data_IF_610839105672
#
_entry.id   IF_610839105672
#
_cell.length_a   1.000
_cell.length_b   1.000
_cell.length_c   1.000
_cell.angle_alpha   90.00
_cell.angle_beta   90.00
_cell.angle_gamma   90.00
#
_symmetry.space_group_name_H-M   'P 1'
#
loop_
_entity.id
_entity.type
_entity.pdbx_description
1 polymer ?
#
# COMPACT_ATOMS: atom_id res chain seq x y z
N UNK A 1 55.53 -34.72 -11.82
CA UNK A 1 54.92 -35.17 -13.01
C UNK A 1 53.07 -35.11 -12.33
N UNK A 2 52.83 -36.45 -12.35
CA UNK A 2 51.37 -36.57 -11.55
C UNK A 2 51.08 -36.33 -10.77
N UNK A 3 52.18 -36.11 -9.48
CA UNK A 3 51.67 -35.58 -8.05
C UNK A 3 50.95 -33.90 -8.26
N UNK A 4 52.54 -33.30 -9.19
CA UNK A 4 52.09 -31.42 -9.06
C UNK A 4 50.87 -31.30 -9.91
N UNK A 5 50.35 -32.37 -11.24
CA UNK A 5 48.94 -31.81 -11.45
C UNK A 5 47.60 -32.27 -10.74
N UNK A 6 47.79 -33.18 -10.24
CA UNK A 6 46.93 -33.72 -8.87
C UNK A 6 47.03 -32.38 -7.83
N UNK A 7 47.34 -32.02 -7.55
CA UNK A 7 48.11 -30.90 -6.46
C UNK A 7 47.53 -29.52 -7.03
N UNK A 8 47.74 -29.11 -8.50
CA UNK A 8 47.26 -27.73 -9.54
C UNK A 8 45.91 -28.10 -8.90
N UNK A 9 45.42 -29.34 -9.67
CA UNK A 9 44.01 -29.55 -9.96
C UNK A 9 43.17 -29.56 -7.99
N UNK A 10 43.62 -29.80 -7.10
CA UNK A 10 43.01 -29.49 -5.67
C UNK A 10 43.20 -27.82 -5.77
N UNK A 11 43.39 -27.48 -5.32
CA UNK A 11 43.99 -25.88 -5.28
C UNK A 11 43.18 -25.30 -6.94
N UNK A 12 42.78 -25.58 -7.65
CA UNK A 12 41.70 -24.62 -8.58
C UNK A 12 40.63 -25.34 -8.12
N UNK A 13 40.04 -26.31 -7.81
CA UNK A 13 39.18 -26.24 -6.88
C UNK A 13 39.03 -25.65 -5.82
N UNK A 14 39.65 -25.93 -4.81
CA UNK A 14 39.08 -25.12 -3.66
C UNK A 14 39.31 -23.41 -3.85
N UNK A 15 39.97 -22.75 -5.01
CA UNK A 15 39.73 -21.90 -5.31
C UNK A 15 38.28 -20.91 -6.17
N UNK A 16 37.76 -22.30 -6.53
CA UNK A 16 36.57 -22.05 -7.29
C UNK A 16 35.54 -22.46 -6.16
N UNK A 17 35.75 -23.11 -5.61
CA UNK A 17 34.72 -23.56 -4.03
C UNK A 17 34.71 -22.28 -3.18
N UNK A 18 36.05 -21.46 -2.94
CA UNK A 18 36.01 -20.06 -2.05
C UNK A 18 35.29 -18.78 -3.32
N UNK A 19 35.67 -18.97 -4.42
CA UNK A 19 34.67 -18.04 -4.95
C UNK A 19 32.96 -18.36 -5.04
N UNK A 20 32.44 -18.91 -5.22
CA UNK A 20 31.21 -19.71 -5.49
C UNK A 20 30.54 -19.20 -3.88
N UNK A 21 31.27 -19.43 -2.61
CA UNK A 21 31.16 -19.43 -1.03
C UNK A 21 31.09 -17.52 -0.69
N UNK A 22 31.89 -17.02 -1.59
CA UNK A 22 31.98 -15.67 -1.33
C UNK A 22 30.86 -15.20 -2.14
N UNK A 23 30.55 -15.68 -3.31
CA UNK A 23 29.38 -14.92 -4.31
C UNK A 23 28.32 -15.64 -3.65
N UNK A 24 27.61 -16.46 -3.18
CA UNK A 24 26.64 -16.92 -2.52
C UNK A 24 26.84 -16.17 -0.75
N UNK A 25 27.66 -15.69 -0.43
CA UNK A 25 27.39 -15.08 1.03
C UNK A 25 27.28 -13.13 0.26
N UNK A 26 27.54 -12.79 -0.48
CA UNK A 26 27.52 -11.84 -1.14
C UNK A 26 26.08 -11.52 -1.78
N UNK A 27 25.54 -12.59 -2.46
CA UNK A 27 24.25 -12.63 -3.00
C UNK A 27 22.78 -12.48 -1.86
N UNK A 28 23.66 -13.09 -0.85
CA UNK A 28 22.32 -12.99 0.32
C UNK A 28 22.85 -12.06 1.17
N UNK A 29 23.89 -11.34 1.68
CA UNK A 29 23.63 -10.07 1.68
C UNK A 29 23.27 -9.01 1.06
N UNK A 30 23.26 -9.23 -0.11
CA UNK A 30 22.67 -8.50 -1.12
C UNK A 30 20.82 -8.54 -1.23
N UNK A 31 20.34 -9.68 -0.84
CA UNK A 31 18.90 -10.18 -0.22
C UNK A 31 18.66 -9.73 0.80
N UNK A 32 18.94 -9.37 2.19
CA UNK A 32 18.78 -9.42 2.98
C UNK A 32 18.80 -7.62 3.63
N UNK A 33 19.92 -7.16 2.30
CA UNK A 33 20.27 -5.80 3.25
C UNK A 33 19.03 -5.04 2.52
N UNK A 34 18.37 -3.68 3.69
CA UNK A 34 17.74 -3.15 3.23
C UNK A 34 18.02 -1.97 1.96
N UNK A 35 16.56 -1.90 1.50
CA UNK A 35 16.63 -1.13 0.24
C UNK A 35 16.40 0.72 0.13
N UNK A 36 17.26 0.92 -1.01
CA UNK A 36 17.08 2.73 -0.90
C UNK A 36 15.47 2.73 -1.50
N UNK A 37 15.18 3.89 -2.07
CA UNK A 37 14.00 4.20 -2.15
C UNK A 37 13.80 3.66 -3.60
N UNK A 38 14.49 3.97 -4.29
CA UNK A 38 14.69 3.88 -5.81
C UNK A 38 14.29 2.00 -6.11
N UNK A 39 15.29 1.37 -5.02
CA UNK A 39 15.09 -0.07 -5.23
C UNK A 39 13.79 -0.82 -5.01
N UNK A 40 13.50 -0.53 -3.79
CA UNK A 40 12.41 -0.47 -2.93
C UNK A 40 11.18 -0.24 -4.08
N UNK A 41 10.89 0.99 -4.59
CA UNK A 41 10.03 1.35 -5.80
C UNK A 41 9.78 0.42 -6.91
N UNK A 42 10.84 0.21 -7.55
CA UNK A 42 11.26 -0.78 -8.22
C UNK A 42 10.24 -2.25 -7.78
N UNK A 43 11.03 -2.68 -6.94
CA UNK A 43 10.48 -4.10 -6.73
C UNK A 43 8.98 -3.99 -6.11
N UNK A 44 8.76 -3.27 -5.53
CA UNK A 44 6.79 -3.12 -5.49
C UNK A 44 6.40 -2.95 -6.80
N UNK A 45 6.75 -2.57 -8.22
CA UNK A 45 6.52 -2.84 -9.05
C UNK A 45 6.54 -4.04 -9.66
N UNK A 46 8.00 -4.04 -9.63
CA UNK A 46 7.90 -5.36 -10.12
C UNK A 46 7.16 -6.71 -9.85
N UNK A 47 6.82 -6.87 -8.11
CA UNK A 47 5.76 -7.98 -7.79
C UNK A 47 3.84 -7.37 -7.69
N UNK A 48 3.83 -6.64 -8.24
CA UNK A 48 3.07 -6.01 -8.60
C UNK A 48 1.90 -6.48 -10.04
N UNK A 49 3.21 -6.85 -10.71
CA UNK A 49 2.93 -7.36 -12.17
C UNK A 49 2.42 -8.98 -11.87
N UNK A 50 2.86 -9.19 -10.61
CA UNK A 50 2.33 -10.65 -10.72
C UNK A 50 0.38 -10.67 -10.64
N UNK A 51 -0.31 -11.12 -11.27
CA UNK A 51 -1.73 -11.12 -11.59
C UNK A 51 -2.57 -11.67 -10.84
N UNK A 52 -3.33 -10.62 -9.78
CA UNK A 52 -4.31 -11.37 -9.56
C UNK A 52 -5.63 -12.31 -10.09
N UNK A 53 -5.45 -13.45 -9.33
CA UNK A 53 -6.58 -14.19 -9.24
C UNK A 53 -7.34 -14.06 -8.58
N UNK A 54 -8.98 -14.11 -9.66
CA UNK A 54 -9.90 -14.09 -9.47
C UNK A 54 -10.36 -15.61 -9.41
N UNK A 55 -10.96 -15.86 -8.03
CA UNK A 55 -11.48 -17.26 -7.82
C UNK A 55 -12.82 -17.62 -8.85
N UNK A 56 -13.56 -18.71 -8.91
CA UNK A 56 -14.66 -19.03 -9.54
C UNK A 56 -15.78 -18.23 -8.75
N UNK A 57 -16.62 -18.30 -9.75
CA UNK A 57 -17.45 -17.49 -8.82
C UNK A 57 -18.34 -18.27 -7.49
N UNK A 58 -18.59 -19.49 -8.26
CA UNK A 58 -19.09 -20.82 -6.94
C UNK A 58 -18.30 -20.89 -5.72
N UNK A 59 -17.08 -20.56 -5.76
CA UNK A 59 -16.77 -20.42 -4.42
C UNK A 59 -16.60 -18.77 -3.63
N UNK A 60 -16.99 -18.02 -4.58
CA UNK A 60 -17.35 -16.65 -4.50
C UNK A 60 -18.22 -16.36 -3.51
N UNK A 61 -17.72 -15.30 -2.64
CA UNK A 61 -18.65 -14.91 -1.46
C UNK A 61 -20.22 -14.51 -2.75
N UNK A 62 -21.38 -14.92 -2.32
CA UNK A 62 -22.88 -14.70 -2.89
C UNK A 62 -23.31 -13.50 -2.14
N UNK A 63 -23.24 -12.43 -2.56
CA UNK A 63 -24.25 -11.44 -1.74
C UNK A 63 -24.64 -10.06 -3.06
N UNK A 64 -25.73 -9.49 -2.21
CA UNK A 64 -26.49 -8.81 -3.12
C UNK A 64 -25.71 -7.26 -3.08
N UNK A 65 -25.44 -6.38 -4.10
CA UNK A 65 -24.66 -5.06 -3.43
C UNK A 65 -26.58 -4.59 -3.07
N UNK A 66 -26.40 -3.89 -1.75
CA UNK A 66 -27.92 -3.12 -1.54
C UNK A 66 -27.87 -2.15 -2.27
N UNK A 67 -29.18 -1.81 -2.20
CA UNK A 67 -29.45 -0.51 -3.01
C UNK A 67 -28.89 0.83 -1.70
N UNK A 68 -28.15 1.95 -2.80
CA UNK A 68 -27.40 2.86 -2.00
C UNK A 68 -28.46 3.91 -1.25
N UNK A 69 -29.52 3.58 -0.52
CA UNK A 69 -30.59 3.85 0.00
C UNK A 69 -29.92 4.89 1.29
N UNK A 70 -29.96 5.92 1.31
CA UNK A 70 -29.35 6.85 2.09
C UNK A 70 -28.06 7.49 2.07
N UNK A 71 -27.32 6.52 0.78
CA UNK A 71 -25.75 7.77 0.79
C UNK A 71 -26.02 8.53 0.12
N UNK A 72 -25.16 8.90 0.30
CA UNK A 72 -25.12 10.65 -0.31
C UNK A 72 -24.03 10.15 -1.88
N UNK A 73 -24.26 10.75 -3.28
CA UNK A 73 -24.17 9.88 -4.22
C UNK A 73 -23.23 11.59 -4.84
N UNK A 74 -22.80 12.03 -5.39
CA UNK A 74 -22.40 12.88 -6.26
C UNK A 74 -23.29 12.68 -7.87
N UNK A 75 -24.30 13.79 -7.69
CA UNK A 75 -24.59 13.90 -9.03
C UNK A 75 -24.10 14.34 -10.18
N UNK A 76 -22.66 14.44 -10.01
CA UNK A 76 -21.97 14.49 -11.18
C UNK A 76 -20.61 14.30 -11.16
N UNK A 77 -20.22 13.44 -11.74
CA UNK A 77 -18.64 12.95 -11.45
C UNK A 77 -17.53 13.67 -12.43
N UNK A 78 -17.00 14.61 -12.12
CA UNK A 78 -16.20 15.79 -12.73
C UNK A 78 -14.66 15.19 -13.14
N UNK A 79 -14.37 14.92 -13.92
CA UNK A 79 -12.83 14.61 -14.63
C UNK A 79 -11.83 15.59 -14.02
N UNK A 80 -10.72 14.58 -12.77
CA UNK A 80 -9.80 15.05 -12.43
C UNK A 80 -8.59 15.51 -13.16
N UNK A 81 -8.89 16.82 -13.93
CA UNK A 81 -7.80 17.06 -15.30
C UNK A 81 -6.33 17.38 -14.71
N UNK A 82 -6.32 17.81 -13.61
CA UNK A 82 -4.81 18.33 -13.62
C UNK A 82 -4.22 17.02 -12.22
N UNK A 83 -4.81 15.59 -12.03
CA UNK A 83 -4.59 14.69 -11.80
C UNK A 83 -3.34 14.24 -11.89
N UNK A 84 -2.58 13.95 -13.24
CA UNK A 84 -1.13 13.24 -13.18
C UNK A 84 0.13 14.70 -13.46
N UNK A 85 -0.37 15.92 -13.09
CA UNK A 85 0.47 16.85 -13.23
C UNK A 85 0.62 16.78 -11.42
N UNK A 86 -0.08 16.83 -10.73
CA UNK A 86 -0.27 16.74 -8.86
C UNK A 86 0.20 15.79 -8.59
N UNK A 87 0.34 14.07 -9.06
CA UNK A 87 0.85 12.62 -8.72
C UNK A 87 2.20 13.19 -8.84
N UNK A 88 2.87 13.49 -10.41
CA UNK A 88 3.96 14.16 -10.52
C UNK A 88 4.80 14.96 -9.73
N UNK A 89 4.03 16.19 -9.56
CA UNK A 89 4.83 17.07 -8.09
C UNK A 89 4.72 16.39 -6.83
N UNK A 90 4.27 15.71 -6.56
CA UNK A 90 4.19 15.28 -5.04
C UNK A 90 5.31 13.97 -5.08
N UNK A 91 5.04 13.30 -6.80
CA UNK A 91 6.18 11.97 -6.38
C UNK A 91 7.74 12.88 -6.65
N UNK A 92 7.64 13.45 -7.17
CA UNK A 92 9.34 14.50 -7.56
C UNK A 92 9.70 14.77 -6.16
N UNK A 93 8.72 15.54 -5.43
CA UNK A 93 8.64 15.95 -4.02
C UNK A 93 9.43 15.11 -2.95
N UNK A 94 8.53 14.15 -3.07
CA UNK A 94 9.15 12.68 -2.17
C UNK A 94 10.57 12.27 -3.01
N UNK A 95 10.42 12.02 -4.05
CA UNK A 95 11.81 11.42 -4.89
C UNK A 95 13.31 12.39 -4.16
N UNK A 96 12.62 13.90 -4.29
CA UNK A 96 14.34 14.86 -3.88
C UNK A 96 13.91 14.77 -2.29
N UNK A 97 13.45 14.39 -1.52
CA UNK A 97 13.43 14.04 0.21
C UNK A 97 14.52 12.85 0.11
N UNK A 98 13.84 11.39 -0.27
CA UNK A 98 13.98 10.35 -0.73
C UNK A 98 15.34 9.80 -1.03
N UNK A 99 15.72 10.40 -2.01
CA UNK A 99 17.21 10.75 -3.31
C UNK A 99 17.66 12.20 -3.47
N UNK A 100 18.52 12.04 -1.99
CA UNK A 100 19.34 13.34 -1.62
C UNK A 100 20.56 12.96 -3.15
N UNK A 101 20.83 14.72 -3.73
CA UNK A 101 21.74 15.00 -4.42
C UNK A 101 23.10 14.65 -3.49
N UNK A 102 24.47 14.28 -4.62
CA UNK A 102 25.49 14.10 -4.45
C UNK A 102 26.17 13.11 -2.95
N UNK A 103 24.88 12.72 -2.33
CA UNK A 103 24.95 11.82 -1.68
C UNK A 103 24.76 9.67 -1.63
N UNK A 104 25.32 9.01 -0.66
CA UNK A 104 24.38 8.04 -1.50
C UNK A 104 23.03 8.15 -0.43
N UNK A 105 22.33 7.13 -1.35
CA UNK A 105 20.76 7.39 -0.94
C UNK A 105 20.47 6.60 0.59
N UNK A 106 20.00 6.81 1.52
CA UNK A 106 19.44 5.84 2.70
C UNK A 106 18.88 4.33 2.26
N UNK A 107 19.09 3.85 2.96
CA UNK A 107 17.98 2.19 2.81
C UNK A 107 17.48 2.24 3.88
N UNK A 108 16.61 2.89 3.66
CA UNK A 108 15.32 3.63 4.96
C UNK A 108 14.46 1.84 4.37
N UNK A 109 14.22 0.90 3.78
CA UNK A 109 12.89 0.17 3.29
C UNK A 109 13.00 -0.93 3.38
N UNK A 110 11.74 -1.95 3.47
CA UNK A 110 12.16 -3.54 3.54
C UNK A 110 13.17 -3.93 2.63
N UNK A 111 13.88 -5.15 2.79
CA UNK A 111 15.03 -5.77 2.18
C UNK A 111 14.10 -6.72 0.73
N UNK A 112 14.98 -7.23 0.11
CA UNK A 112 14.21 -7.69 -1.03
C UNK A 112 13.78 -8.89 -0.83
N UNK A 113 14.83 -9.45 0.11
CA UNK A 113 14.05 -10.84 0.03
C UNK A 113 12.39 -10.83 1.55
N UNK A 114 12.37 -9.85 2.21
CA UNK A 114 11.19 -9.61 2.56
C UNK A 114 10.37 -9.25 2.21
N UNK A 115 10.28 -8.03 0.72
CA UNK A 115 9.07 -7.66 0.01
C UNK A 115 8.37 -8.93 -0.62
N UNK A 116 9.71 -10.21 -0.85
CA UNK A 116 9.08 -11.48 -2.02
C UNK A 116 8.63 -12.57 -0.96
N UNK A 117 8.85 -12.84 0.30
CA UNK A 117 8.37 -13.20 1.29
C UNK A 117 6.98 -12.67 1.78
N UNK A 118 6.44 -11.57 1.52
CA UNK A 118 5.26 -10.85 1.81
C UNK A 118 4.38 -11.17 0.37
N UNK A 119 5.37 -11.15 -0.60
CA UNK A 119 4.36 -11.16 -1.86
C UNK A 119 3.76 -13.02 -2.20
N UNK A 120 4.75 -13.89 -1.57
CA UNK A 120 4.51 -15.28 -1.63
C UNK A 120 3.34 -15.59 -0.73
N UNK A 121 2.79 -15.02 0.09
CA UNK A 121 1.67 -15.34 0.73
C UNK A 121 0.65 -14.94 0.07
N UNK A 122 0.48 -14.14 -0.36
CA UNK A 122 -0.46 -13.26 -1.27
C UNK A 122 -1.23 -13.85 -2.66
N UNK A 123 0.15 -13.74 -3.43
CA UNK A 123 0.17 -14.16 -4.91
C UNK A 123 -0.41 -15.64 -5.20
N UNK A 124 -0.79 -16.77 -4.05
CA UNK A 124 -0.90 -18.27 -4.44
C UNK A 124 -2.79 -17.71 -3.74
N UNK A 125 -3.25 -17.41 -3.55
CA UNK A 125 -4.88 -16.68 -2.95
C UNK A 125 -5.66 -16.70 -4.28
N UNK A 126 -6.53 -17.25 -4.63
CA UNK A 126 -7.66 -16.49 -5.46
C UNK A 126 -8.70 -15.47 -4.56
N UNK A 127 -8.73 -14.36 -5.11
CA UNK A 127 -9.69 -13.19 -4.30
C UNK A 127 -10.63 -13.91 -4.45
N UNK A 128 -11.52 -14.52 -3.73
CA UNK A 128 -13.40 -14.84 -3.76
C UNK A 128 -13.74 -13.89 -2.59
N UNK A 129 -13.82 -12.70 -2.32
CA UNK A 129 -14.29 -12.29 -1.06
C UNK A 129 -14.05 -10.94 -0.61
N UNK A 130 -14.71 -9.81 -0.35
CA UNK A 130 -14.40 -8.54 0.11
C UNK A 130 -12.71 -8.51 1.14
N UNK A 131 -13.27 -9.89 1.90
CA UNK A 131 -11.93 -10.23 2.84
C UNK A 131 -10.71 -10.22 2.23
N UNK A 132 -10.82 -10.98 1.29
CA UNK A 132 -9.79 -11.48 0.60
C UNK A 132 -9.11 -10.42 -0.03
N UNK A 133 -9.64 -9.50 -0.99
CA UNK A 133 -9.36 -8.43 -1.83
C UNK A 133 -8.64 -7.07 -0.72
N UNK A 134 -9.38 -7.19 0.72
CA UNK A 134 -8.55 -6.38 1.67
C UNK A 134 -7.43 -6.47 2.28
N UNK A 135 -7.00 -8.15 2.47
CA UNK A 135 -6.20 -8.32 2.87
C UNK A 135 -4.90 -7.91 1.70
N UNK A 136 -5.32 -8.09 0.55
CA UNK A 136 -3.96 -7.80 -0.59
C UNK A 136 -3.90 -6.43 -0.82
N UNK A 137 -5.10 -5.68 -0.55
CA UNK A 137 -4.38 -4.14 -0.59
C UNK A 137 -3.86 -3.71 0.64
N UNK A 138 -4.14 -4.00 1.61
CA UNK A 138 -3.45 -3.93 2.75
C UNK A 138 -1.94 -3.81 2.94
N UNK A 139 -1.76 -5.50 2.37
CA UNK A 139 -0.66 -5.92 2.43
C UNK A 139 0.68 -5.29 1.23
N UNK A 140 0.12 -5.49 0.43
CA UNK A 140 0.72 -5.14 -1.36
C UNK A 140 0.70 -3.78 -1.38
N UNK A 141 -0.18 -2.87 -1.03
CA UNK A 141 -0.36 -1.27 -1.16
C UNK A 141 0.05 -0.66 0.07
N UNK A 142 -1.02 -1.03 0.79
CA UNK A 142 -0.93 0.38 2.10
C UNK A 142 0.04 0.23 3.19
N UNK A 143 0.36 -1.20 3.41
CA UNK A 143 1.50 -1.58 4.26
C UNK A 143 2.92 -0.15 3.56
N UNK A 144 3.23 -0.70 2.17
CA UNK A 144 4.20 0.07 1.68
C UNK A 144 4.20 1.36 1.73
N UNK A 145 2.76 1.76 1.62
CA UNK A 145 2.85 3.61 1.41
C UNK A 145 3.05 3.58 2.76
N UNK A 146 2.28 3.39 3.82
CA UNK A 146 3.06 3.74 5.34
C UNK A 146 4.50 3.36 5.43
N UNK A 147 5.32 2.79 4.99
CA UNK A 147 6.60 2.87 5.15
C UNK A 147 7.49 3.72 4.37
N UNK A 148 6.74 4.62 3.11
CA UNK A 148 7.10 5.52 2.94
C UNK A 148 6.97 6.67 3.35
N UNK A 149 5.46 7.07 3.75
CA UNK A 149 4.66 8.01 4.72
C UNK A 149 6.06 8.19 6.30
N UNK A 150 6.23 6.73 6.74
CA UNK A 150 6.52 6.51 8.37
C UNK A 150 8.55 7.54 7.38
N UNK A 151 8.17 7.13 6.57
CA UNK A 151 10.36 7.46 6.16
C UNK A 151 10.32 9.33 6.17
N UNK A 152 9.41 9.63 5.53
CA UNK A 152 9.18 11.09 4.62
C UNK A 152 8.90 11.78 6.39
N UNK A 153 7.91 11.22 7.30
CA UNK A 153 7.91 12.07 8.49
C UNK A 153 9.05 11.95 9.69
N UNK A 154 10.07 11.10 9.34
CA UNK A 154 11.11 11.64 10.20
C UNK A 154 11.79 13.00 9.44
N UNK A 155 11.66 12.90 8.40
CA UNK A 155 11.89 14.52 7.38
C UNK A 155 11.99 15.92 8.35
N UNK A 156 12.35 16.30 8.95
CA UNK A 156 11.54 18.18 9.30
C UNK A 156 10.93 18.43 8.22
N UNK A 157 11.88 18.58 6.91
CA UNK A 157 11.09 19.53 5.64
C UNK A 157 10.17 18.74 5.09
N UNK A 158 10.07 17.30 4.53
CA UNK A 158 9.19 16.39 3.83
C UNK A 158 8.02 16.55 4.92
N UNK A 159 8.25 16.67 6.22
CA UNK A 159 7.54 16.52 7.11
C UNK A 159 5.92 17.86 7.18
N UNK A 160 6.60 18.60 7.23
CA UNK A 160 6.24 19.87 7.23
C UNK A 160 5.33 20.69 5.79
N UNK A 161 6.15 20.31 4.51
CA UNK A 161 5.83 20.24 2.70
C UNK A 161 4.40 19.59 2.80
N UNK A 162 4.53 18.39 3.28
CA UNK A 162 3.50 17.08 3.14
C UNK A 162 2.39 17.37 3.93
N UNK A 163 2.36 18.17 4.86
CA UNK A 163 1.98 18.14 6.27
C UNK A 163 1.46 16.86 7.11
N UNK A 164 2.71 15.94 7.15
CA UNK A 164 2.08 14.82 7.65
C UNK A 164 1.95 14.30 9.29
N UNK A 165 2.45 15.32 9.79
CA UNK A 165 2.32 14.91 11.26
C UNK A 165 3.30 13.74 11.85
N UNK A 166 2.59 12.94 12.54
CA UNK A 166 3.67 11.82 12.96
C UNK A 166 3.57 10.81 11.91
N UNK A 167 2.63 10.84 10.99
CA UNK A 167 2.14 9.70 9.51
C UNK A 167 0.98 9.57 9.15
N UNK A 168 0.59 8.08 9.12
CA UNK A 168 -0.99 7.67 9.24
C UNK A 168 -0.59 6.01 9.31
N UNK A 169 -2.55 6.27 9.77
CA UNK A 169 -2.85 4.73 10.55
C UNK A 169 -4.01 4.86 9.30
N UNK A 170 -3.82 3.50 8.77
CA UNK A 170 -4.99 2.65 8.17
C UNK A 170 -5.88 1.99 9.37
N UNK A 171 -7.07 2.45 9.62
CA UNK A 171 -8.10 1.46 10.48
C UNK A 171 -9.37 1.16 9.90
N UNK A 172 -9.69 0.22 10.33
CA UNK A 172 -11.01 -0.83 9.81
C UNK A 172 -12.30 -0.10 10.84
N UNK A 173 -12.15 0.88 11.50
CA UNK A 173 -12.45 0.92 12.94
C UNK A 173 -13.46 2.10 12.78
N UNK A 174 -14.43 2.91 12.32
CA UNK A 174 -14.95 4.58 12.66
C UNK A 174 -14.88 4.97 14.33
N UNK A 175 -14.52 4.64 15.13
CA UNK A 175 -14.95 4.42 16.46
C UNK A 175 -14.82 6.15 16.43
N UNK A 176 -13.86 7.08 16.19
CA UNK A 176 -13.50 8.60 16.12
C UNK A 176 -14.58 9.45 15.06
N UNK A 177 -15.86 8.85 14.31
CA UNK A 177 -16.44 9.17 13.85
C UNK A 177 -18.18 9.62 14.72
N UNK A 178 -17.99 9.09 15.58
CA UNK A 178 -19.34 9.24 16.45
C UNK A 178 -18.67 10.81 17.23
N UNK A 179 -17.56 11.63 17.28
CA UNK A 179 -17.46 12.54 18.26
C UNK A 179 -17.68 14.26 17.30
N UNK A 180 -18.29 13.63 16.04
CA UNK A 180 -18.66 15.11 15.17
C UNK A 180 -19.89 14.86 14.73
N UNK A 181 -20.90 14.32 14.58
CA UNK A 181 -22.52 14.66 14.55
C UNK A 181 -22.83 15.47 15.59
N UNK A 182 -23.57 16.55 15.64
CA UNK A 182 -24.45 17.10 16.82
C UNK A 182 -25.70 15.90 16.70
N UNK A 183 -25.69 15.16 17.93
CA UNK A 183 -26.91 14.38 18.24
C UNK A 183 -28.11 15.04 17.93
N UNK A 184 -29.02 15.04 17.02
CA UNK A 184 -30.00 15.19 16.98
C UNK A 184 -31.11 14.08 17.28
N UNK A 185 -31.50 14.65 19.00
CA UNK A 185 -32.29 13.55 19.47
C UNK A 185 -33.70 13.82 18.59
N UNK A 186 -33.67 12.14 18.59
CA UNK A 186 -34.99 11.81 17.92
C UNK A 186 -35.11 10.51 19.22
N UNK A 187 -36.13 10.65 20.38
CA UNK A 187 -36.37 9.46 21.29
C UNK A 187 -37.72 9.02 20.84
N UNK A 188 -37.71 7.57 20.46
CA UNK A 188 -38.11 6.90 20.50
C UNK A 188 -38.10 5.89 19.74
N UNK A 189 -38.08 4.68 20.50
CA UNK A 189 -37.97 2.99 20.45
C UNK A 189 -37.85 2.08 18.79
N UNK A 190 -36.48 1.36 18.90
CA UNK A 190 -36.98 0.11 18.63
C UNK A 190 -35.23 -1.03 18.78
N UNK A 191 -35.54 -1.76 19.68
CA UNK A 191 -34.72 -3.04 19.56
C UNK A 191 -34.31 -4.04 18.93
N UNK A 192 -34.49 -3.56 17.67
CA UNK A 192 -33.81 -4.19 16.14
C UNK A 192 -33.65 -3.16 15.00
N UNK A 193 -32.29 -2.84 15.02
CA UNK A 193 -31.87 -2.83 13.77
C UNK A 193 -30.30 -2.95 14.07
N UNK A 194 -30.00 -3.83 13.72
CA UNK A 194 -28.43 -4.09 13.42
C UNK A 194 -28.01 -3.15 12.39
N UNK A 195 -27.60 -2.14 12.28
CA UNK A 195 -27.39 -0.78 11.24
C UNK A 195 -26.08 -2.18 11.53
N UNK A 196 -25.97 -1.98 9.54
CA UNK A 196 -25.11 -2.75 8.47
C UNK A 196 -24.40 -1.27 8.50
N UNK A 197 -23.33 -1.50 9.28
CA UNK A 197 -21.76 -0.18 9.63
C UNK A 197 -21.65 -0.63 8.30
N UNK A 198 -21.60 0.07 6.95
CA UNK A 198 -20.37 -0.54 5.97
C UNK A 198 -18.90 -0.42 6.16
N UNK A 199 -18.50 -1.03 5.93
CA UNK A 199 -16.92 -1.22 6.23
C UNK A 199 -16.55 -0.53 5.81
N UNK A 200 -16.46 0.12 6.51
CA UNK A 200 -15.77 2.31 6.44
C UNK A 200 -13.98 1.88 6.72
N UNK A 201 -13.29 1.54 5.96
CA UNK A 201 -12.10 1.70 6.22
C UNK A 201 -11.51 3.10 6.45
N UNK A 202 -11.06 4.03 7.20
CA UNK A 202 -10.48 4.99 7.37
C UNK A 202 -8.95 5.29 7.59
N UNK A 203 -8.57 6.08 6.85
CA UNK A 203 -7.63 6.46 6.96
C UNK A 203 -7.20 7.85 7.92
N UNK A 204 -6.49 7.64 8.38
CA UNK A 204 -6.20 8.86 9.42
C UNK A 204 -4.68 9.46 9.23
N UNK A 205 -4.14 10.87 9.59
CA UNK A 205 -3.42 11.53 10.06
C UNK A 205 -3.04 11.13 11.48
N UNK A 206 -1.81 11.17 11.72
CA UNK A 206 -1.62 10.64 13.52
C UNK A 206 -0.63 12.57 13.62
N UNK A 207 -1.04 12.78 14.94
CA UNK A 207 -0.12 13.69 15.61
C UNK A 207 -0.56 14.07 17.16
N UNK A 208 0.72 13.43 17.80
CA UNK A 208 0.76 12.92 19.19
C UNK A 208 -0.09 11.54 19.49
N UNK A 209 -1.16 12.42 20.66
CA UNK A 209 -2.58 11.17 20.36
C UNK A 209 -4.21 11.39 19.76
N UNK A 210 -3.46 12.58 19.04
CA UNK A 210 -4.50 12.86 18.19
C UNK A 210 -5.22 11.72 16.72
N UNK A 211 -6.12 12.00 16.37
CA UNK A 211 -6.10 11.19 14.77
C UNK A 211 -7.33 11.66 14.55
N UNK A 212 -7.10 12.43 12.81
CA UNK A 212 -7.82 13.34 11.96
C UNK A 212 -8.21 12.09 10.58
N UNK A 213 -9.43 12.00 10.54
CA UNK A 213 -9.62 11.33 9.05
C UNK A 213 -9.00 12.42 8.21
N UNK A 214 -8.73 11.76 6.87
CA UNK A 214 -8.08 12.00 6.08
C UNK A 214 -9.22 11.75 4.32
N UNK A 215 -9.93 10.13 4.52
CA UNK A 215 -10.03 9.78 3.59
C UNK A 215 -10.67 8.73 4.24
N UNK A 216 -12.23 7.88 3.60
CA UNK A 216 -12.93 6.80 3.54
C UNK A 216 -12.47 5.42 2.46
N UNK A 217 -12.40 4.07 2.61
CA UNK A 217 -12.31 3.54 1.40
C UNK A 217 -13.40 2.38 1.46
N UNK A 218 -13.25 1.72 0.66
CA UNK A 218 -14.60 1.03 0.10
C UNK A 218 -13.79 -0.04 -0.31
N UNK A 219 -13.89 -1.29 -0.29
CA UNK A 219 -13.09 -2.57 -0.83
C UNK A 219 -14.58 -3.54 -2.05
N UNK A 220 -14.06 -3.84 -3.27
CA UNK A 220 -15.45 -4.53 -3.69
C UNK A 220 -14.73 -5.51 -4.45
N UNK A 221 -14.78 -6.85 -4.66
CA UNK A 221 -13.95 -7.76 -4.86
C UNK A 221 -14.24 -7.81 -6.68
N UNK A 222 -13.42 -8.14 -7.53
CA UNK A 222 -13.79 -8.69 -9.14
C UNK A 222 -15.00 -9.22 -9.19
N UNK A 223 -15.94 -10.26 -8.74
CA UNK A 223 -17.05 -10.55 -9.08
C UNK A 223 -17.85 -10.06 -8.45
N UNK A 224 -18.28 -8.94 -7.94
CA UNK A 224 -18.96 -8.55 -7.60
C UNK A 224 -19.53 -6.78 -8.58
N UNK A 225 -18.41 -6.64 -9.59
CA UNK A 225 -18.21 -5.53 -10.30
C UNK A 225 -19.06 -6.18 -12.16
N UNK A 226 -19.98 -6.62 -12.41
CA UNK A 226 -21.09 -6.59 -13.43
C UNK A 226 -20.27 -5.69 -14.92
N UNK A 227 -19.85 -6.29 -15.61
CA UNK A 227 -19.01 -5.27 -16.89
C UNK A 227 -20.21 -4.37 -17.51
N UNK A 228 -21.31 -4.50 -17.39
CA UNK A 228 -22.27 -3.35 -17.51
C UNK A 228 -22.13 -2.17 -16.82
N UNK A 229 -21.54 -1.89 -15.61
CA UNK A 229 -20.89 -0.60 -15.16
C UNK A 229 -19.21 -0.47 -14.76
N UNK A 230 -18.80 0.05 -15.58
CA UNK A 230 -17.41 1.00 -15.67
C UNK A 230 -16.44 0.29 -15.65
N UNK A 231 -15.56 0.30 -17.05
CA UNK A 231 -13.71 0.53 -17.45
C UNK A 231 -13.02 -0.03 -16.62
N UNK A 232 -12.34 -1.33 -16.20
CA UNK A 232 -11.36 -1.53 -14.98
C UNK A 232 -10.39 -0.07 -15.09
N UNK A 233 -10.55 0.22 -14.50
CA UNK A 233 -9.17 1.38 -14.00
C UNK A 233 -8.66 0.97 -12.67
N UNK A 234 -8.21 0.16 -11.83
CA UNK A 234 -7.51 -0.57 -10.69
C UNK A 234 -6.85 0.93 -10.19
N UNK A 235 -8.32 2.00 -9.35
CA UNK A 235 -8.32 3.21 -9.28
C UNK A 235 -7.22 3.20 -7.29
N UNK A 236 -7.43 1.95 -6.84
CA UNK A 236 -6.78 2.18 -5.54
C UNK A 236 -5.35 2.78 -5.50
N UNK A 237 -4.51 2.53 -6.29
CA UNK A 237 -2.94 3.24 -6.33
C UNK A 237 -3.32 4.46 -6.40
N UNK A 238 -4.21 5.04 -7.52
CA UNK A 238 -4.30 6.53 -7.65
C UNK A 238 -5.18 7.55 -7.12
N UNK A 239 -5.86 6.69 -6.03
CA UNK A 239 -6.82 7.64 -4.94
C UNK A 239 -6.05 7.88 -3.72
N UNK A 240 -5.06 7.12 -3.86
CA UNK A 240 -3.96 6.84 -1.83
C UNK A 240 -3.28 8.11 -2.23
N UNK A 241 -2.36 8.60 -3.31
CA UNK A 241 -1.57 9.65 -3.15
C UNK A 241 -2.50 11.06 -3.29
N UNK A 242 -3.68 10.89 -4.01
CA UNK A 242 -4.09 11.80 -3.47
C UNK A 242 -4.88 12.77 -2.52
N UNK A 243 -4.85 12.20 -1.27
CA UNK A 243 -5.66 12.63 -0.06
C UNK A 243 -4.92 13.86 0.24
N UNK A 244 -3.73 14.39 -0.27
CA UNK A 244 -2.49 15.58 1.05
C UNK A 244 -2.73 16.74 0.73
N UNK A 245 -3.25 17.11 -0.12
CA UNK A 245 -3.75 18.79 -0.01
C UNK A 245 -5.33 18.98 -0.51
N UNK A 246 -6.14 18.76 0.28
CA UNK A 246 -7.56 19.41 0.65
C UNK A 246 -7.90 20.14 1.82
N UNK A 247 -7.00 20.91 2.18
CA UNK A 247 -7.03 22.00 3.40
C UNK A 247 -7.06 23.15 2.98
N UNK A 248 -7.01 23.83 1.86
CA UNK A 248 -6.49 25.20 1.35
C UNK A 248 -7.32 25.67 0.42
N UNK A 249 -8.41 25.44 -0.12
CA UNK A 249 -9.29 26.54 -0.20
C UNK A 249 -10.83 26.80 0.05
N UNK A 250 -11.05 26.85 1.28
CA UNK A 250 -12.50 27.09 2.02
C UNK A 250 -12.32 28.23 2.88
N UNK A 251 -12.18 29.49 2.27
CA UNK A 251 -12.36 31.06 2.66
C UNK A 251 -13.31 31.67 1.61
#
# INVERSE_FOLDING_TARGET
MFGDVKRCLLLLGAEEDREREESLRKHEQEQTRRTTFREFIQYCHTLRLIPLRAGHPAESTTGEIPQPTGKYSPLRLELWTDCDARQQEIHNTACHYLLPLGRDPPRLFSSRHALEEYNRRFSNRPITSEKDLEYHERSAVESQVQDIIAALSQIPGARDEFGLGDGVLFDSHTNGLDEIMPEEHHAGSSPYNGNSRPDQYCIHRVHGNTKAILTTVEYKPPHKLSMGNTAPRSSSSRAFMATIRRRRSAR
#
